data_IF_544354031843
#
_entry.id   IF_544354031843
#
_cell.length_a   1.000
_cell.length_b   1.000
_cell.length_c   1.000
_cell.angle_alpha   90.00
_cell.angle_beta   90.00
_cell.angle_gamma   90.00
#
_symmetry.space_group_name_H-M   'P 1'
#
loop_
_entity.id
_entity.type
_entity.pdbx_description
1 polymer ?
2 non-polymer ?
3 non-polymer ?
4 water ?
#
# COMPACT_ATOMS: atom_id res chain seq x y z
N UNK A 2 -22.49 11.28 -4.81
CA UNK A 2 -21.22 10.59 -5.20
C UNK A 2 -21.36 9.84 -6.52
N UNK A 3 -20.31 9.90 -7.34
CA UNK A 3 -20.35 9.36 -8.71
C UNK A 3 -20.13 7.84 -8.74
N UNK A 4 -19.84 7.27 -7.56
CA UNK A 4 -19.49 5.86 -7.45
C UNK A 4 -20.69 4.93 -7.55
N UNK A 5 -20.88 4.37 -8.74
CA UNK A 5 -22.04 3.54 -9.08
C UNK A 5 -21.69 2.07 -9.34
N UNK A 6 -20.41 1.72 -9.25
CA UNK A 6 -19.97 0.32 -9.44
C UNK A 6 -20.37 -0.24 -10.80
N UNK A 7 -20.15 0.53 -11.86
CA UNK A 7 -20.49 0.15 -13.23
C UNK A 7 -19.39 -0.72 -13.83
N UNK A 8 -19.75 -1.80 -14.51
CA UNK A 8 -18.79 -2.58 -15.31
C UNK A 8 -18.19 -1.67 -16.39
N UNK A 9 -16.87 -1.51 -16.40
CA UNK A 9 -16.26 -0.58 -17.34
C UNK A 9 -15.88 -1.31 -18.62
N UNK A 10 -16.51 -0.92 -19.72
CA UNK A 10 -16.27 -1.56 -21.02
C UNK A 10 -16.76 -0.67 -22.16
N UNK A 11 -16.32 -0.98 -23.38
CA UNK A 11 -16.85 -0.35 -24.58
C UNK A 11 -16.33 1.03 -24.82
N UNK A 12 -17.25 1.95 -25.11
CA UNK A 12 -16.91 3.34 -25.42
C UNK A 12 -16.62 4.11 -24.15
N UNK A 13 -17.32 3.75 -23.06
CA UNK A 13 -17.03 4.32 -21.76
C UNK A 13 -15.59 3.99 -21.36
N UNK A 14 -15.20 2.71 -21.47
CA UNK A 14 -13.82 2.31 -21.20
C UNK A 14 -12.83 3.15 -22.02
N UNK A 15 -13.08 3.28 -23.32
CA UNK A 15 -12.20 4.05 -24.20
C UNK A 15 -12.16 5.50 -23.75
N UNK A 16 -13.31 6.02 -23.34
CA UNK A 16 -13.41 7.41 -22.84
C UNK A 16 -12.61 7.60 -21.56
N UNK A 17 -12.89 6.77 -20.56
CA UNK A 17 -12.20 6.80 -19.26
C UNK A 17 -10.67 6.68 -19.39
N UNK A 18 -10.21 5.66 -20.12
CA UNK A 18 -8.78 5.48 -20.33
C UNK A 18 -8.15 6.59 -21.17
N UNK A 19 -8.92 7.08 -22.15
CA UNK A 19 -8.49 8.19 -22.99
C UNK A 19 -8.17 9.43 -22.18
N UNK A 20 -9.11 9.85 -21.33
CA UNK A 20 -8.91 11.07 -20.56
C UNK A 20 -7.88 10.95 -19.44
N UNK A 21 -7.79 9.76 -18.83
CA UNK A 21 -6.80 9.50 -17.77
C UNK A 21 -5.38 9.86 -18.22
N UNK A 22 -4.66 10.64 -17.43
CA UNK A 22 -3.25 10.90 -17.70
C UNK A 22 -2.34 9.83 -17.08
N UNK A 23 -2.87 9.08 -16.11
CA UNK A 23 -2.09 8.08 -15.39
C UNK A 23 -2.95 7.04 -14.70
N UNK A 24 -2.29 5.94 -14.32
CA UNK A 24 -2.91 4.85 -13.57
C UNK A 24 -2.08 4.44 -12.35
N UNK A 25 -2.72 4.39 -11.19
CA UNK A 25 -2.10 3.92 -9.97
C UNK A 25 -2.52 2.49 -9.78
N UNK A 26 -1.57 1.57 -9.67
CA UNK A 26 -1.93 0.19 -9.44
C UNK A 26 -1.52 -0.25 -8.02
N UNK A 27 -2.50 -0.76 -7.28
CA UNK A 27 -2.25 -1.68 -6.18
C UNK A 27 -1.60 -2.93 -6.83
N UNK A 28 -0.92 -3.76 -6.02
CA UNK A 28 -0.11 -4.84 -6.58
C UNK A 28 -0.67 -6.25 -6.44
N UNK A 29 -0.76 -6.76 -5.21
CA UNK A 29 -1.22 -8.13 -5.01
C UNK A 29 -2.72 -8.20 -5.23
N UNK A 30 -3.18 -9.25 -5.91
CA UNK A 30 -4.58 -9.36 -6.31
C UNK A 30 -4.94 -8.54 -7.53
N UNK A 31 -3.95 -7.86 -8.10
CA UNK A 31 -4.16 -6.91 -9.19
C UNK A 31 -3.25 -7.27 -10.35
N UNK A 32 -1.94 -7.19 -10.10
CA UNK A 32 -0.94 -7.54 -11.07
C UNK A 32 -0.64 -9.04 -11.03
N UNK A 33 -0.88 -9.64 -9.86
CA UNK A 33 -0.48 -11.02 -9.60
C UNK A 33 -1.19 -11.57 -8.37
N UNK A 34 -1.15 -12.88 -8.19
CA UNK A 34 -1.57 -13.51 -6.95
C UNK A 34 -0.46 -14.46 -6.59
N UNK A 35 0.34 -14.11 -5.60
CA UNK A 35 1.49 -14.95 -5.24
C UNK A 35 2.53 -14.97 -6.35
N UNK A 36 2.86 -16.15 -6.84
CA UNK A 36 3.94 -16.27 -7.82
C UNK A 36 3.43 -16.25 -9.25
N UNK A 37 2.13 -16.02 -9.42
CA UNK A 37 1.49 -16.08 -10.75
C UNK A 37 0.93 -14.74 -11.18
N UNK A 38 1.44 -14.26 -12.32
CA UNK A 38 1.01 -13.02 -12.89
C UNK A 38 -0.41 -13.18 -13.38
N UNK A 39 -1.19 -12.11 -13.28
CA UNK A 39 -2.56 -12.13 -13.81
C UNK A 39 -2.39 -12.10 -15.33
N UNK A 40 -2.97 -13.09 -16.03
CA UNK A 40 -2.74 -13.17 -17.49
C UNK A 40 -3.17 -11.87 -18.19
N UNK A 41 -2.27 -11.34 -19.01
CA UNK A 41 -2.57 -10.09 -19.70
C UNK A 41 -2.20 -8.84 -18.92
N UNK A 42 -1.83 -8.98 -17.64
CA UNK A 42 -1.36 -7.82 -16.86
C UNK A 42 -0.07 -7.16 -17.40
N UNK A 43 1.00 -7.97 -17.66
CA UNK A 43 2.18 -7.38 -18.29
C UNK A 43 1.90 -6.63 -19.61
N UNK A 44 1.06 -7.21 -20.46
CA UNK A 44 0.70 -6.58 -21.73
C UNK A 44 -0.04 -5.26 -21.51
N UNK A 45 -0.93 -5.21 -20.53
CA UNK A 45 -1.63 -3.97 -20.21
C UNK A 45 -0.62 -2.87 -19.94
N UNK A 46 0.41 -3.19 -19.16
CA UNK A 46 1.43 -2.21 -18.76
C UNK A 46 2.36 -1.78 -19.89
N UNK A 47 2.75 -2.74 -20.74
CA UNK A 47 3.49 -2.40 -21.95
C UNK A 47 2.70 -1.39 -22.78
N UNK A 48 1.40 -1.63 -22.91
CA UNK A 48 0.50 -0.83 -23.72
C UNK A 48 0.13 0.52 -23.12
N UNK A 49 0.07 0.59 -21.79
CA UNK A 49 -0.05 1.87 -21.11
C UNK A 49 1.14 2.77 -21.43
N UNK A 50 2.35 2.22 -21.28
CA UNK A 50 3.58 2.97 -21.50
C UNK A 50 3.57 3.52 -22.92
N UNK A 51 3.34 2.63 -23.87
CA UNK A 51 3.23 2.98 -25.28
C UNK A 51 2.16 4.04 -25.57
N UNK A 52 1.07 4.04 -24.81
CA UNK A 52 0.01 5.04 -25.01
C UNK A 52 0.35 6.35 -24.30
N UNK A 53 1.57 6.45 -23.78
CA UNK A 53 2.04 7.63 -23.06
C UNK A 53 1.36 7.89 -21.72
N UNK A 54 0.79 6.85 -21.12
CA UNK A 54 0.17 6.99 -19.80
C UNK A 54 1.13 6.61 -18.67
N UNK A 55 1.19 7.46 -17.64
CA UNK A 55 2.02 7.21 -16.47
C UNK A 55 1.48 6.02 -15.66
N UNK A 56 2.37 5.12 -15.25
CA UNK A 56 1.99 4.02 -14.38
C UNK A 56 2.79 4.07 -13.08
N UNK A 57 2.09 4.06 -11.94
CA UNK A 57 2.72 4.02 -10.62
C UNK A 57 2.10 2.87 -9.86
N UNK A 58 2.83 2.42 -8.83
CA UNK A 58 2.46 1.22 -8.07
C UNK A 58 2.52 1.51 -6.61
N UNK A 59 1.45 1.14 -5.92
CA UNK A 59 1.26 1.35 -4.51
C UNK A 59 0.94 0.05 -3.80
N UNK A 60 1.83 -0.41 -2.92
CA UNK A 60 1.61 -1.66 -2.20
C UNK A 60 1.70 -1.42 -0.69
N UNK A 61 0.86 -2.11 0.08
CA UNK A 61 0.96 -2.02 1.54
C UNK A 61 1.98 -2.97 2.10
N UNK A 62 2.53 -3.82 1.22
CA UNK A 62 3.54 -4.80 1.62
C UNK A 62 4.73 -4.10 2.20
N UNK A 63 5.02 -4.41 3.46
CA UNK A 63 6.17 -3.86 4.14
C UNK A 63 7.35 -4.85 4.20
N UNK A 64 7.34 -5.94 3.43
CA UNK A 64 8.39 -6.96 3.61
C UNK A 64 9.66 -6.76 2.76
N UNK A 65 9.54 -6.06 1.63
CA UNK A 65 10.68 -5.92 0.73
C UNK A 65 11.11 -4.47 0.71
N UNK A 66 12.40 -4.22 0.86
CA UNK A 66 12.90 -2.90 0.56
C UNK A 66 12.85 -2.75 -0.95
N UNK A 67 12.96 -1.52 -1.43
CA UNK A 67 12.67 -1.21 -2.83
C UNK A 67 13.47 -2.05 -3.84
N UNK A 68 14.79 -2.25 -3.62
CA UNK A 68 15.54 -3.06 -4.59
C UNK A 68 15.01 -4.48 -4.80
N UNK A 69 14.57 -5.15 -3.73
CA UNK A 69 13.95 -6.49 -3.82
C UNK A 69 12.54 -6.43 -4.43
N UNK A 70 11.80 -5.36 -4.12
CA UNK A 70 10.53 -5.08 -4.78
C UNK A 70 10.69 -4.92 -6.30
N UNK A 71 11.66 -4.10 -6.72
CA UNK A 71 11.92 -3.97 -8.16
C UNK A 71 12.12 -5.31 -8.86
N UNK A 72 12.81 -6.24 -8.19
CA UNK A 72 13.11 -7.54 -8.78
C UNK A 72 11.89 -8.44 -8.89
N UNK A 73 10.96 -8.30 -7.95
CA UNK A 73 9.74 -9.09 -8.02
C UNK A 73 8.92 -8.71 -9.27
N UNK A 74 8.84 -7.41 -9.56
CA UNK A 74 8.11 -6.96 -10.75
C UNK A 74 8.64 -7.58 -12.03
N UNK A 75 9.90 -7.27 -12.34
CA UNK A 75 10.52 -7.76 -13.56
C UNK A 75 10.35 -9.28 -13.69
N UNK A 76 10.53 -9.99 -12.58
CA UNK A 76 10.48 -11.45 -12.60
C UNK A 76 9.12 -12.02 -12.95
N UNK A 77 8.07 -11.24 -12.67
CA UNK A 77 6.71 -11.70 -12.87
C UNK A 77 6.21 -11.18 -14.21
N UNK A 78 7.11 -10.50 -14.94
CA UNK A 78 6.89 -10.15 -16.32
C UNK A 78 6.74 -8.67 -16.55
N UNK A 79 6.89 -7.85 -15.51
CA UNK A 79 6.68 -6.41 -15.69
C UNK A 79 7.99 -5.65 -15.94
N UNK A 80 8.37 -5.59 -17.22
CA UNK A 80 9.70 -5.14 -17.63
C UNK A 80 9.79 -3.64 -17.79
N UNK A 81 11.02 -3.13 -17.75
CA UNK A 81 11.29 -1.73 -18.11
C UNK A 81 10.72 -0.69 -17.16
N UNK A 82 10.52 -1.09 -15.90
CA UNK A 82 10.06 -0.16 -14.87
C UNK A 82 11.24 0.49 -14.14
N UNK A 83 11.04 1.74 -13.75
CA UNK A 83 11.97 2.45 -12.92
C UNK A 83 11.59 2.17 -11.47
N UNK A 84 12.59 2.05 -10.60
CA UNK A 84 12.32 1.83 -9.18
C UNK A 84 11.56 3.00 -8.56
N UNK A 85 11.69 4.17 -9.17
CA UNK A 85 11.01 5.36 -8.69
C UNK A 85 9.49 5.28 -8.87
N UNK A 86 9.02 4.29 -9.63
CA UNK A 86 7.57 4.08 -9.85
C UNK A 86 6.92 3.25 -8.73
N UNK A 87 7.74 2.74 -7.81
CA UNK A 87 7.30 1.75 -6.85
C UNK A 87 7.21 2.32 -5.44
N UNK A 88 6.02 2.29 -4.86
CA UNK A 88 5.78 2.84 -3.53
C UNK A 88 5.22 1.76 -2.61
N UNK A 89 5.86 1.52 -1.47
CA UNK A 89 5.34 0.54 -0.50
C UNK A 89 5.20 1.19 0.85
N UNK A 90 4.49 0.50 1.75
CA UNK A 90 4.31 1.03 3.11
C UNK A 90 5.63 1.07 3.86
N UNK A 91 6.57 0.23 3.47
CA UNK A 91 7.92 0.29 4.03
C UNK A 91 8.65 1.61 3.63
N UNK A 92 8.80 1.87 2.34
CA UNK A 92 9.38 3.13 1.88
C UNK A 92 8.71 4.34 2.53
N UNK A 93 7.39 4.41 2.49
CA UNK A 93 6.70 5.58 3.00
C UNK A 93 6.73 5.72 4.53
N UNK A 94 6.81 4.60 5.24
CA UNK A 94 6.97 4.63 6.68
C UNK A 94 8.31 5.23 7.00
N UNK A 95 9.33 4.88 6.21
CA UNK A 95 10.69 5.40 6.43
C UNK A 95 10.70 6.93 6.27
N UNK A 96 10.07 7.41 5.21
CA UNK A 96 9.95 8.86 4.94
C UNK A 96 9.14 9.59 5.98
N UNK A 97 8.00 9.01 6.35
CA UNK A 97 7.19 9.61 7.38
C UNK A 97 7.96 9.79 8.68
N UNK A 98 8.76 8.79 9.05
CA UNK A 98 9.53 8.87 10.30
C UNK A 98 10.63 9.93 10.24
N UNK A 99 11.36 9.97 9.12
CA UNK A 99 12.34 11.02 8.88
C UNK A 99 11.71 12.40 9.03
N UNK A 100 10.46 12.54 8.56
CA UNK A 100 9.73 13.83 8.60
C UNK A 100 9.16 14.20 9.99
N UNK A 101 8.86 13.20 10.82
CA UNK A 101 8.11 13.48 12.04
C UNK A 101 8.79 13.10 13.34
N UNK A 102 9.91 12.38 13.29
CA UNK A 102 10.61 12.03 14.52
C UNK A 102 10.87 13.31 15.32
N UNK A 103 10.49 13.30 16.61
CA UNK A 103 10.73 14.48 17.43
C UNK A 103 12.13 14.47 18.07
N UNK A 104 12.39 15.46 18.93
CA UNK A 104 13.71 15.60 19.52
C UNK A 104 14.68 16.40 18.66
N UNK A 105 15.70 17.00 19.30
CA UNK A 105 16.75 17.82 18.69
C UNK A 105 17.65 17.03 17.73
N UNK A 106 18.21 17.70 16.70
CA UNK A 106 19.14 17.01 15.81
C UNK A 106 20.56 17.05 16.35
N UNK A 111 15.82 7.24 18.04
CA UNK A 111 15.73 5.86 17.54
C UNK A 111 14.28 5.32 17.45
N UNK A 112 14.10 4.40 16.50
CA UNK A 112 12.83 3.76 16.16
C UNK A 112 12.88 2.30 16.59
N UNK A 113 11.93 1.90 17.44
CA UNK A 113 11.76 0.48 17.76
C UNK A 113 10.86 -0.18 16.73
N UNK A 114 11.36 -1.20 16.04
CA UNK A 114 10.68 -1.76 14.90
C UNK A 114 10.17 -3.16 15.19
N UNK A 115 8.87 -3.40 14.94
CA UNK A 115 8.32 -4.75 14.84
C UNK A 115 8.15 -5.06 13.36
N UNK A 116 9.06 -5.87 12.84
CA UNK A 116 9.11 -6.12 11.42
C UNK A 116 10.39 -6.85 11.03
N UNK A 117 10.50 -7.21 9.75
CA UNK A 117 11.59 -8.03 9.26
C UNK A 117 12.76 -7.21 8.73
N UNK A 118 13.65 -7.87 8.00
CA UNK A 118 14.90 -7.26 7.54
C UNK A 118 14.73 -6.32 6.35
N UNK A 119 13.81 -6.64 5.46
CA UNK A 119 13.47 -5.74 4.36
C UNK A 119 13.02 -4.40 4.90
N UNK A 120 12.09 -4.45 5.84
CA UNK A 120 11.60 -3.23 6.49
C UNK A 120 12.77 -2.44 7.13
N UNK A 121 13.60 -3.12 7.92
CA UNK A 121 14.75 -2.48 8.55
C UNK A 121 15.75 -1.86 7.58
N UNK A 122 16.07 -2.58 6.51
CA UNK A 122 16.95 -2.06 5.44
C UNK A 122 16.41 -0.77 4.85
N UNK A 123 15.13 -0.75 4.54
CA UNK A 123 14.46 0.44 4.07
C UNK A 123 14.60 1.61 5.05
N UNK A 124 14.44 1.35 6.35
CA UNK A 124 14.52 2.41 7.35
C UNK A 124 15.95 2.98 7.46
N UNK A 125 16.95 2.09 7.52
CA UNK A 125 18.37 2.47 7.51
C UNK A 125 18.75 3.25 6.25
N UNK A 126 18.26 2.83 5.09
CA UNK A 126 18.53 3.56 3.85
C UNK A 126 17.94 4.97 3.85
N UNK A 127 16.97 5.24 4.72
CA UNK A 127 16.40 6.57 4.83
C UNK A 127 17.14 7.36 5.90
N UNK A 128 18.15 6.74 6.51
CA UNK A 128 18.96 7.44 7.51
C UNK A 128 18.47 7.30 8.94
N UNK A 129 17.54 6.37 9.19
CA UNK A 129 16.98 6.23 10.53
C UNK A 129 17.84 5.32 11.39
N UNK A 130 17.82 5.61 12.68
CA UNK A 130 18.52 4.84 13.70
C UNK A 130 17.50 3.89 14.34
N UNK A 131 17.83 2.60 14.42
CA UNK A 131 16.93 1.60 14.98
C UNK A 131 17.41 1.14 16.34
N UNK A 132 16.48 0.96 17.27
CA UNK A 132 16.78 0.32 18.55
C UNK A 132 17.28 -1.06 18.20
N UNK A 133 18.28 -1.54 18.91
CA UNK A 133 18.81 -2.86 18.54
C UNK A 133 19.95 -2.82 17.53
N UNK A 134 20.13 -1.66 16.87
CA UNK A 134 21.41 -1.34 16.23
C UNK A 134 22.46 -1.14 17.34
N UNK A 135 23.76 -1.42 17.06
CA UNK A 135 24.80 -1.28 18.12
C UNK A 135 24.97 0.13 18.73
N UNK A 136 25.32 0.19 20.01
CA UNK A 136 25.56 1.46 20.72
C UNK A 136 26.91 2.09 20.37
N UNK A 137 27.17 3.28 20.92
CA UNK A 137 28.47 3.95 20.73
C UNK A 137 29.47 3.72 21.88
N UNK A 138 29.81 2.44 22.12
CA UNK A 138 30.82 2.05 23.12
C UNK A 138 30.64 2.63 24.50
N UNK A 142 22.92 4.39 25.25
CA UNK A 142 21.76 3.60 24.82
C UNK A 142 20.58 4.50 24.35
N UNK A 143 20.60 4.94 23.07
CA UNK A 143 19.70 5.96 22.47
C UNK A 143 18.20 5.84 22.81
N UNK A 144 17.60 6.99 23.13
CA UNK A 144 16.18 7.12 23.44
C UNK A 144 15.28 6.77 22.25
N UNK A 145 14.31 5.89 22.49
CA UNK A 145 13.34 5.47 21.48
C UNK A 145 12.25 6.51 21.34
N UNK A 146 12.08 7.04 20.13
CA UNK A 146 11.12 8.13 19.91
C UNK A 146 9.95 7.74 18.98
N UNK A 147 10.05 6.56 18.39
CA UNK A 147 8.94 5.94 17.66
C UNK A 147 8.94 4.40 17.78
N UNK A 148 7.74 3.87 17.89
CA UNK A 148 7.50 2.44 17.69
C UNK A 148 6.86 2.30 16.30
N UNK A 149 7.46 1.50 15.45
CA UNK A 149 6.89 1.20 14.14
C UNK A 149 6.41 -0.26 14.10
N UNK A 150 5.12 -0.46 13.84
CA UNK A 150 4.57 -1.81 13.63
C UNK A 150 4.46 -2.14 12.17
N UNK A 151 5.25 -3.11 11.74
CA UNK A 151 5.15 -3.61 10.36
C UNK A 151 4.77 -5.09 10.39
N UNK A 152 4.91 -5.77 9.27
CA UNK A 152 4.64 -7.20 9.23
C UNK A 152 5.78 -7.93 9.92
N UNK A 153 5.51 -8.51 11.09
CA UNK A 153 6.52 -9.13 11.94
C UNK A 153 6.18 -10.60 12.24
N UNK A 154 6.82 -11.47 11.48
CA UNK A 154 6.66 -12.90 11.66
C UNK A 154 7.31 -13.43 12.92
N UNK A 155 8.02 -12.58 13.63
CA UNK A 155 8.61 -12.98 14.88
C UNK A 155 8.00 -12.16 16.01
N UNK A 156 6.81 -11.63 15.76
CA UNK A 156 6.06 -10.92 16.78
C UNK A 156 5.91 -11.86 17.99
N UNK A 157 6.04 -11.29 19.19
CA UNK A 157 5.96 -12.09 20.41
C UNK A 157 5.37 -11.24 21.49
N UNK A 158 4.95 -11.89 22.56
CA UNK A 158 4.46 -11.18 23.71
C UNK A 158 5.56 -10.25 24.27
N UNK A 159 6.80 -10.69 24.26
CA UNK A 159 7.87 -9.88 24.84
C UNK A 159 8.10 -8.58 24.05
N UNK A 160 8.09 -8.70 22.73
CA UNK A 160 8.21 -7.53 21.87
C UNK A 160 7.01 -6.61 22.03
N UNK A 161 5.83 -7.18 22.26
CA UNK A 161 4.64 -6.38 22.50
C UNK A 161 4.72 -5.60 23.84
N UNK A 162 5.23 -6.26 24.85
CA UNK A 162 5.41 -5.63 26.16
C UNK A 162 6.46 -4.54 26.02
N UNK A 163 7.53 -4.84 25.29
CA UNK A 163 8.57 -3.84 25.02
C UNK A 163 8.04 -2.61 24.29
N UNK A 164 7.17 -2.82 23.31
CA UNK A 164 6.59 -1.69 22.56
C UNK A 164 5.80 -0.82 23.49
N UNK A 165 5.04 -1.45 24.35
CA UNK A 165 4.15 -0.73 25.25
C UNK A 165 4.94 0.07 26.28
N UNK A 166 6.05 -0.48 26.73
CA UNK A 166 6.99 0.23 27.58
C UNK A 166 7.44 1.55 26.92
N UNK A 167 8.00 1.50 25.71
CA UNK A 167 8.35 2.74 24.97
C UNK A 167 7.19 3.70 24.81
N UNK A 168 6.00 3.15 24.63
CA UNK A 168 4.82 3.96 24.42
C UNK A 168 4.27 4.66 25.66
N UNK A 169 4.81 4.33 26.84
CA UNK A 169 4.39 5.04 28.08
C UNK A 169 4.68 6.53 27.95
N UNK A 170 5.85 6.83 27.40
CA UNK A 170 6.23 8.16 26.93
C UNK A 170 5.23 8.65 25.86
N UNK A 171 4.46 9.69 26.19
CA UNK A 171 3.39 10.08 25.28
C UNK A 171 3.93 10.85 24.07
N UNK A 172 5.23 11.16 24.07
CA UNK A 172 5.87 11.83 22.94
C UNK A 172 6.49 10.80 22.01
N UNK A 173 6.53 9.52 22.43
CA UNK A 173 7.05 8.46 21.56
C UNK A 173 5.97 8.26 20.53
N UNK A 174 6.32 8.24 19.24
CA UNK A 174 5.29 8.05 18.22
C UNK A 174 4.84 6.58 18.13
N UNK A 175 3.58 6.36 17.74
CA UNK A 175 3.16 5.04 17.29
C UNK A 175 2.76 5.09 15.81
N UNK A 176 3.46 4.29 15.00
CA UNK A 176 3.19 4.25 13.57
C UNK A 176 2.98 2.80 13.12
N UNK A 177 1.99 2.59 12.25
CA UNK A 177 1.82 1.30 11.59
C UNK A 177 2.02 1.44 10.08
N UNK A 178 2.66 0.44 9.47
CA UNK A 178 2.84 0.44 8.02
C UNK A 178 1.50 0.42 7.27
N UNK A 179 0.57 -0.37 7.79
CA UNK A 179 -0.73 -0.62 7.19
C UNK A 179 -1.61 -1.37 8.20
N UNK A 180 -2.94 -1.36 7.99
CA UNK A 180 -3.89 -2.20 8.74
C UNK A 180 -4.49 -3.39 8.01
N UNK A 181 -3.85 -3.92 6.97
CA UNK A 181 -4.42 -5.11 6.33
C UNK A 181 -4.51 -6.21 7.40
N UNK A 182 -5.71 -6.77 7.58
CA UNK A 182 -5.91 -7.76 8.63
C UNK A 182 -5.29 -9.13 8.31
N UNK A 183 -5.25 -9.51 7.04
CA UNK A 183 -4.70 -10.79 6.63
C UNK A 183 -4.55 -10.75 5.13
N UNK A 184 -3.89 -11.75 4.57
CA UNK A 184 -3.67 -11.85 3.11
C UNK A 184 -3.83 -13.29 2.64
N UNK A 185 -4.62 -13.50 1.58
CA UNK A 185 -4.80 -14.88 1.08
C UNK A 185 -3.55 -15.41 0.42
N UNK A 186 -3.25 -16.67 0.71
CA UNK A 186 -2.11 -17.39 0.16
C UNK A 186 -2.56 -18.33 -0.95
N UNK A 187 -1.56 -18.88 -1.65
CA UNK A 187 -1.74 -19.76 -2.81
C UNK A 187 -2.69 -20.94 -2.54
N UNK A 188 -2.37 -21.71 -1.50
CA UNK A 188 -3.12 -22.90 -1.11
C UNK A 188 -4.50 -22.65 -0.50
N UNK A 189 -4.95 -21.40 -0.48
CA UNK A 189 -6.27 -21.06 0.06
C UNK A 189 -6.26 -20.62 1.52
N UNK A 190 -5.12 -20.80 2.19
CA UNK A 190 -4.94 -20.31 3.57
C UNK A 190 -4.66 -18.80 3.65
N UNK A 191 -4.74 -18.25 4.86
CA UNK A 191 -4.46 -16.83 5.12
C UNK A 191 -3.32 -16.63 6.12
N UNK A 192 -2.61 -15.53 5.98
CA UNK A 192 -1.57 -15.19 6.92
C UNK A 192 -2.03 -13.91 7.63
N UNK A 193 -1.85 -13.83 8.96
CA UNK A 193 -2.14 -12.59 9.69
C UNK A 193 -1.43 -11.40 9.05
N UNK A 194 -2.13 -10.28 8.91
CA UNK A 194 -1.53 -9.03 8.52
C UNK A 194 -1.10 -8.11 9.65
N UNK A 195 -0.43 -7.04 9.27
CA UNK A 195 0.08 -6.05 10.15
C UNK A 195 -1.05 -5.45 10.98
N UNK A 196 -2.26 -5.40 10.41
CA UNK A 196 -3.42 -4.87 11.11
C UNK A 196 -3.76 -5.62 12.39
N UNK A 197 -3.48 -6.93 12.43
CA UNK A 197 -3.69 -7.71 13.65
C UNK A 197 -2.62 -7.41 14.72
N UNK A 198 -1.40 -7.19 14.29
CA UNK A 198 -0.33 -6.82 15.22
C UNK A 198 -0.51 -5.39 15.72
N UNK A 199 -0.89 -4.50 14.81
CA UNK A 199 -1.23 -3.12 15.17
C UNK A 199 -2.33 -3.06 16.24
N UNK A 200 -3.36 -3.88 16.07
CA UNK A 200 -4.49 -3.96 16.97
C UNK A 200 -4.04 -4.38 18.37
N UNK A 201 -3.11 -5.31 18.44
CA UNK A 201 -2.59 -5.76 19.71
C UNK A 201 -1.82 -4.64 20.40
N UNK A 202 -0.94 -3.99 19.66
CA UNK A 202 -0.14 -2.89 20.20
C UNK A 202 -0.98 -1.72 20.65
N UNK A 203 -1.97 -1.36 19.83
CA UNK A 203 -2.92 -0.31 20.20
C UNK A 203 -3.75 -0.63 21.44
N UNK A 204 -4.20 -1.88 21.57
CA UNK A 204 -5.05 -2.26 22.70
C UNK A 204 -4.23 -2.26 24.00
N UNK A 205 -3.04 -2.81 23.92
CA UNK A 205 -2.20 -2.95 25.09
C UNK A 205 -1.64 -1.59 25.56
N UNK A 206 -1.40 -0.68 24.61
CA UNK A 206 -0.88 0.64 24.94
C UNK A 206 -1.96 1.69 25.15
N UNK A 207 -3.17 1.45 24.67
CA UNK A 207 -4.20 2.46 24.77
C UNK A 207 -4.00 3.59 23.76
N UNK A 208 -3.06 3.42 22.83
CA UNK A 208 -2.74 4.45 21.81
C UNK A 208 -3.39 4.14 20.50
N UNK A 209 -3.60 5.18 19.69
CA UNK A 209 -4.00 5.04 18.28
C UNK A 209 -2.78 5.22 17.43
N UNK A 210 -2.61 4.34 16.44
CA UNK A 210 -1.44 4.41 15.60
C UNK A 210 -1.70 5.36 14.45
N UNK A 211 -0.62 5.97 13.99
CA UNK A 211 -0.61 6.67 12.71
C UNK A 211 -0.37 5.65 11.60
N UNK A 212 -1.30 5.57 10.65
CA UNK A 212 -1.20 4.60 9.54
C UNK A 212 -0.56 5.23 8.31
N UNK A 213 0.53 4.62 7.86
CA UNK A 213 1.27 5.07 6.70
C UNK A 213 0.58 4.69 5.37
N UNK A 214 0.08 3.45 5.27
CA UNK A 214 -0.30 2.88 3.98
C UNK A 214 -1.75 3.12 3.62
N UNK A 215 -2.17 2.61 2.46
CA UNK A 215 -3.58 2.72 2.07
C UNK A 215 -4.41 2.16 3.21
N UNK A 216 -5.59 2.74 3.49
CA UNK A 216 -6.25 3.85 2.78
C UNK A 216 -5.89 5.27 3.29
N UNK A 217 -4.73 5.42 3.90
CA UNK A 217 -4.39 6.68 4.48
C UNK A 217 -3.88 7.62 3.40
N UNK A 218 -4.23 8.92 3.50
CA UNK A 218 -3.82 9.93 2.52
C UNK A 218 -2.32 10.00 2.45
N UNK A 219 -1.64 9.71 3.54
CA UNK A 219 -0.22 9.85 3.56
C UNK A 219 0.50 9.17 2.39
N UNK A 220 0.02 7.99 1.99
CA UNK A 220 0.64 7.29 0.90
C UNK A 220 0.63 8.15 -0.38
N UNK A 221 -0.50 8.80 -0.63
CA UNK A 221 -0.65 9.68 -1.77
C UNK A 221 0.23 10.91 -1.63
N UNK A 222 0.30 11.43 -0.41
CA UNK A 222 1.20 12.53 -0.10
C UNK A 222 2.61 12.12 -0.49
N UNK A 223 2.99 10.91 -0.08
CA UNK A 223 4.30 10.36 -0.38
C UNK A 223 4.57 10.21 -1.89
N UNK A 224 3.58 9.71 -2.63
CA UNK A 224 3.71 9.60 -4.08
C UNK A 224 3.81 10.97 -4.79
N UNK A 225 3.08 11.97 -4.31
CA UNK A 225 3.04 13.27 -4.99
C UNK A 225 4.27 14.17 -4.76
N UNK A 226 5.21 13.69 -3.96
CA UNK A 226 6.43 14.45 -3.67
C UNK A 226 7.45 14.35 -4.79
N UNK A 227 7.29 13.36 -5.66
CA UNK A 227 8.22 13.14 -6.75
C UNK A 227 7.53 13.23 -8.12
N UNK A 228 6.20 13.17 -8.11
CA UNK A 228 5.42 13.17 -9.34
C UNK A 228 4.28 14.17 -9.24
N UNK A 229 4.11 14.98 -10.28
CA UNK A 229 2.88 15.74 -10.46
C UNK A 229 1.85 14.78 -11.01
N UNK A 230 0.97 14.30 -10.15
CA UNK A 230 -0.16 13.55 -10.65
C UNK A 230 -1.46 14.23 -10.28
N UNK A 231 -2.26 14.51 -11.29
CA UNK A 231 -3.57 15.09 -11.11
C UNK A 231 -4.59 14.02 -10.72
N UNK A 232 -5.08 14.06 -9.46
CA UNK A 232 -5.96 13.00 -8.98
C UNK A 232 -7.24 12.93 -9.80
N UNK A 233 -7.65 14.08 -10.33
CA UNK A 233 -8.82 14.16 -11.21
C UNK A 233 -8.62 13.36 -12.51
N UNK A 234 -7.37 13.10 -12.87
CA UNK A 234 -7.07 12.44 -14.14
C UNK A 234 -6.32 11.13 -13.95
N UNK A 235 -6.34 10.60 -12.73
CA UNK A 235 -5.59 9.37 -12.42
C UNK A 235 -6.58 8.32 -12.00
N UNK A 236 -6.40 7.10 -12.51
CA UNK A 236 -7.22 5.97 -12.11
C UNK A 236 -6.53 5.27 -10.95
N UNK A 237 -7.32 4.82 -9.97
CA UNK A 237 -6.79 3.99 -8.90
C UNK A 237 -7.37 2.59 -9.10
N UNK A 238 -6.50 1.60 -9.23
CA UNK A 238 -6.95 0.25 -9.51
C UNK A 238 -6.52 -0.68 -8.38
N UNK A 239 -7.47 -1.35 -7.73
CA UNK A 239 -7.13 -2.31 -6.67
C UNK A 239 -8.18 -3.37 -6.43
N UNK A 240 -7.89 -4.32 -5.54
CA UNK A 240 -8.73 -5.49 -5.30
C UNK A 240 -9.36 -5.44 -3.90
N UNK A 241 -9.10 -4.38 -3.15
CA UNK A 241 -9.60 -4.34 -1.76
C UNK A 241 -10.41 -3.10 -1.42
N UNK A 242 -11.72 -3.28 -1.19
CA UNK A 242 -12.64 -2.18 -0.98
C UNK A 242 -12.21 -1.20 0.13
N UNK A 243 -11.89 -1.75 1.30
CA UNK A 243 -11.63 -0.94 2.49
C UNK A 243 -10.22 -0.33 2.47
N UNK A 244 -9.44 -0.65 1.45
CA UNK A 244 -8.06 -0.23 1.37
C UNK A 244 -7.86 0.60 0.12
N UNK A 245 -7.90 -0.04 -1.05
CA UNK A 245 -7.63 0.62 -2.34
C UNK A 245 -8.76 1.54 -2.79
N UNK A 246 -10.01 1.09 -2.70
CA UNK A 246 -11.17 1.91 -3.11
C UNK A 246 -11.35 3.12 -2.18
N UNK A 247 -11.38 2.88 -0.87
CA UNK A 247 -11.46 3.97 0.10
C UNK A 247 -10.31 4.96 -0.15
N UNK A 248 -9.10 4.42 -0.34
CA UNK A 248 -7.94 5.22 -0.68
C UNK A 248 -8.18 6.12 -1.89
N UNK A 249 -8.70 5.55 -2.97
CA UNK A 249 -8.95 6.32 -4.18
C UNK A 249 -9.89 7.48 -3.92
N UNK A 250 -11.03 7.17 -3.28
CA UNK A 250 -12.04 8.18 -2.92
C UNK A 250 -11.41 9.31 -2.12
N UNK A 251 -10.64 8.96 -1.10
CA UNK A 251 -9.93 9.96 -0.30
C UNK A 251 -8.93 10.81 -1.07
N UNK A 252 -8.40 10.31 -2.18
CA UNK A 252 -7.42 11.10 -2.92
C UNK A 252 -8.06 11.74 -4.11
N UNK A 253 -9.37 11.54 -4.24
CA UNK A 253 -10.13 12.12 -5.32
C UNK A 253 -9.89 11.47 -6.66
N UNK A 254 -9.47 10.21 -6.65
CA UNK A 254 -9.27 9.48 -7.91
C UNK A 254 -10.48 8.67 -8.28
N UNK A 255 -10.55 8.37 -9.57
CA UNK A 255 -11.51 7.45 -10.13
C UNK A 255 -11.04 6.06 -9.83
N UNK A 256 -11.91 5.27 -9.19
CA UNK A 256 -11.53 3.96 -8.69
C UNK A 256 -12.12 2.86 -9.54
N UNK A 257 -11.27 1.86 -9.79
CA UNK A 257 -11.61 0.69 -10.52
C UNK A 257 -11.27 -0.52 -9.63
N UNK A 258 -12.28 -1.33 -9.35
CA UNK A 258 -12.06 -2.54 -8.60
C UNK A 258 -11.86 -3.65 -9.60
N UNK A 259 -10.84 -4.48 -9.37
CA UNK A 259 -10.62 -5.68 -10.18
C UNK A 259 -10.94 -6.90 -9.31
N UNK A 260 -11.43 -7.96 -9.94
CA UNK A 260 -12.04 -9.02 -9.16
C UNK A 260 -11.15 -10.25 -9.03
N UNK A 261 -9.85 -10.04 -9.20
CA UNK A 261 -8.85 -11.12 -9.14
C UNK A 261 -8.25 -11.28 -7.74
N UNK A 262 -8.77 -10.52 -6.79
CA UNK A 262 -8.13 -10.45 -5.47
C UNK A 262 -9.08 -10.67 -4.33
N UNK A 263 -8.93 -9.85 -3.28
CA UNK A 263 -9.62 -10.10 -1.99
C UNK A 263 -11.12 -9.80 -2.03
N UNK A 264 -11.52 -8.65 -2.55
CA UNK A 264 -12.94 -8.28 -2.54
C UNK A 264 -13.78 -8.85 -3.70
N UNK A 265 -15.07 -9.07 -3.39
CA UNK A 265 -16.05 -9.62 -4.31
C UNK A 265 -16.98 -8.52 -4.80
N UNK A 266 -17.52 -8.71 -6.01
CA UNK A 266 -18.45 -7.75 -6.62
C UNK A 266 -19.70 -7.56 -5.75
N UNK A 267 -20.15 -8.64 -5.13
CA UNK A 267 -21.34 -8.61 -4.29
C UNK A 267 -21.16 -7.74 -3.03
N UNK A 268 -19.96 -7.76 -2.45
CA UNK A 268 -19.62 -6.89 -1.32
C UNK A 268 -19.70 -5.44 -1.75
N UNK A 269 -19.15 -5.13 -2.93
CA UNK A 269 -19.16 -3.77 -3.47
C UNK A 269 -20.59 -3.25 -3.67
N UNK A 270 -21.45 -4.11 -4.22
CA UNK A 270 -22.86 -3.81 -4.44
C UNK A 270 -23.61 -3.61 -3.11
N UNK A 271 -23.36 -4.47 -2.14
CA UNK A 271 -23.96 -4.34 -0.82
C UNK A 271 -23.65 -2.96 -0.22
N UNK A 272 -22.38 -2.53 -0.26
CA UNK A 272 -21.97 -1.20 0.18
C UNK A 272 -22.76 -0.10 -0.53
N UNK A 273 -22.98 -0.31 -1.83
CA UNK A 273 -23.73 0.62 -2.65
C UNK A 273 -25.14 0.72 -2.06
N UNK A 274 -25.78 -0.44 -1.93
CA UNK A 274 -27.12 -0.56 -1.38
C UNK A 274 -27.23 0.19 -0.06
N UNK A 275 -26.18 0.10 0.77
CA UNK A 275 -26.20 0.72 2.09
C UNK A 275 -25.75 2.17 2.09
N UNK A 276 -25.54 2.74 0.92
CA UNK A 276 -25.06 4.11 0.77
C UNK A 276 -23.72 4.45 1.43
N UNK A 277 -22.86 3.45 1.59
CA UNK A 277 -21.48 3.65 2.07
C UNK A 277 -20.60 3.93 0.87
N UNK A 278 -20.68 5.15 0.35
CA UNK A 278 -20.14 5.51 -0.98
C UNK A 278 -18.63 5.51 -1.15
N UNK A 279 -17.88 5.65 -0.07
CA UNK A 279 -16.43 5.72 -0.15
C UNK A 279 -15.88 4.32 -0.27
N UNK A 280 -16.71 3.34 0.04
CA UNK A 280 -16.34 1.94 -0.11
C UNK A 280 -16.89 1.33 -1.41
N UNK A 281 -17.36 2.19 -2.32
CA UNK A 281 -17.92 1.78 -3.62
C UNK A 281 -16.98 2.20 -4.76
N UNK A 282 -16.58 1.23 -5.61
CA UNK A 282 -15.73 1.61 -6.75
C UNK A 282 -16.57 2.34 -7.80
N UNK A 283 -15.98 3.28 -8.52
CA UNK A 283 -16.69 3.85 -9.67
C UNK A 283 -16.92 2.76 -10.73
N UNK A 284 -15.90 1.96 -10.98
CA UNK A 284 -15.97 0.93 -12.00
C UNK A 284 -15.43 -0.39 -11.52
N UNK A 285 -15.74 -1.45 -12.24
CA UNK A 285 -15.09 -2.72 -12.01
C UNK A 285 -14.79 -3.41 -13.32
N UNK A 286 -13.85 -4.34 -13.24
CA UNK A 286 -13.46 -5.17 -14.35
C UNK A 286 -13.22 -6.52 -13.71
N UNK A 287 -13.38 -7.57 -14.51
CA UNK A 287 -13.12 -8.93 -14.08
C UNK A 287 -11.64 -9.12 -13.77
N UNK A 288 -10.79 -8.64 -14.66
CA UNK A 288 -9.35 -8.61 -14.43
C UNK A 288 -8.81 -7.39 -15.17
N UNK A 289 -7.63 -6.90 -14.80
CA UNK A 289 -7.12 -5.70 -15.48
C UNK A 289 -6.74 -5.96 -16.95
N UNK A 290 -6.71 -7.22 -17.37
CA UNK A 290 -6.56 -7.55 -18.79
C UNK A 290 -7.66 -6.88 -19.64
N UNK A 291 -8.82 -6.66 -19.02
CA UNK A 291 -9.96 -6.06 -19.71
C UNK A 291 -9.78 -4.59 -19.99
N UNK A 292 -8.86 -3.92 -19.29
CA UNK A 292 -8.61 -2.50 -19.57
C UNK A 292 -7.84 -2.32 -20.87
N UNK A 293 -7.13 -3.34 -21.33
CA UNK A 293 -6.24 -3.17 -22.48
C UNK A 293 -6.94 -2.69 -23.76
N UNK A 294 -8.11 -3.27 -24.05
CA UNK A 294 -8.86 -2.94 -25.27
C UNK A 294 -9.34 -1.48 -25.37
N UNK A 295 -9.31 -0.73 -24.27
CA UNK A 295 -9.73 0.67 -24.29
C UNK A 295 -8.67 1.65 -24.76
N UNK A 296 -7.46 1.15 -25.00
CA UNK A 296 -6.34 1.98 -25.42
C UNK A 296 -6.29 2.19 -26.94
X LIG B 1 -4.01 -5.61 -3.02
X LIG C 1 1.37 -6.75 3.46
X LIG C 1 1.88 -8.03 3.45
X LIG C 1 2.74 -8.51 4.59
X LIG C 1 1.60 -8.88 2.39
X LIG C 1 2.10 -10.16 2.36
X LIG C 1 0.81 -8.45 1.33
X LIG C 1 0.31 -9.42 0.30
X LIG C 1 0.88 -10.51 0.19
X LIG C 1 0.32 -7.16 1.34
X LIG C 1 0.59 -6.31 2.42
X LIG C 1 -0.54 -6.77 0.17
X LIG C 1 -0.24 -5.48 -0.25
X LIG C 1 -0.97 -4.90 -1.56
X LIG C 1 0.04 -4.89 -2.73
X LIG C 1 -1.36 -3.49 -1.19
X LIG C 1 -2.13 -5.83 -1.91
#
# INVERSE_FOLDING_TARGET
XSLARCERLRGAALRDVLGRAQGVLFDCDGVLWNGERAVPGAPELLERLARAGKAALFVSNNSRRARPELALRFARLGFGGLRAEQLFSSALCAARLLRQRLPGPPDAPGAVFVLGGEGLRAELRAAGLRLAGDPSAGDGAAPRVRAVLVGYDEHFSFAKLREACAHLRDPECLLVATDRDPWHPLSDGSRTPGTGSLAAAVETASGRQALVVGKPSPYMFECITENFSIDPARTLMVGDRLETDILFGHRCGMTTVLTLTGVSRLEEAQAYLAAGQHDLVPHYYVESIADLTEGLEDEGHHHHHH
CA CA
PLP N1 C2 C2A C3 O3 C4 C4A O4A C5 C6 C5A O4P P O1P O2P O3P
#
